data_IF_293193836031
#
_entry.id   IF_293193836031
#
_cell.length_a   1.000
_cell.length_b   1.000
_cell.length_c   1.000
_cell.angle_alpha   90.00
_cell.angle_beta   90.00
_cell.angle_gamma   90.00
#
_symmetry.space_group_name_H-M   'P 1'
#
loop_
_entity.id
_entity.type
_entity.pdbx_description
1 polymer ?
#
# COMPACT_ATOMS: atom_id res chain seq x y z
N UNK A 1 4.05 13.64 12.14
CA UNK A 1 2.04 12.65 11.92
C UNK A 1 2.15 12.83 10.70
N UNK A 2 2.24 11.76 9.93
CA UNK A 2 1.86 11.09 8.70
C UNK A 2 0.35 11.60 8.14
N UNK A 3 -0.17 12.53 8.64
CA UNK A 3 -1.68 13.07 8.43
C UNK A 3 -2.27 14.30 8.12
N UNK A 4 -1.10 14.49 7.03
CA UNK A 4 -0.88 16.08 5.95
C UNK A 4 -2.41 15.73 4.91
N UNK A 5 -2.79 16.15 4.48
CA UNK A 5 -3.64 15.95 3.43
C UNK A 5 -3.03 15.20 2.25
N UNK A 6 -1.68 16.27 1.96
CA UNK A 6 -0.46 15.87 1.00
C UNK A 6 -0.24 14.63 0.82
N UNK A 7 -0.21 13.93 2.56
CA UNK A 7 0.36 12.63 2.78
C UNK A 7 -0.15 11.90 2.28
N UNK A 8 -1.63 11.66 2.42
CA UNK A 8 -2.69 10.78 2.13
C UNK A 8 -2.77 10.47 0.59
N UNK A 9 -2.71 11.81 -0.35
CA UNK A 9 -3.11 12.36 -1.31
C UNK A 9 -1.53 11.14 -1.87
N UNK A 10 -0.13 11.61 -1.35
CA UNK A 10 0.71 10.83 -2.05
C UNK A 10 0.81 9.40 -2.11
N UNK A 11 0.40 8.57 -0.78
CA UNK A 11 0.28 7.85 -1.06
C UNK A 11 -0.85 6.86 -1.49
N UNK A 12 -1.72 7.99 -1.41
CA UNK A 12 -3.02 6.82 -3.16
C UNK A 12 -2.46 6.75 -4.11
N UNK A 13 -1.58 7.78 -4.43
CA UNK A 13 -0.91 8.35 -5.67
C UNK A 13 -0.15 6.63 -6.04
N UNK A 14 0.65 6.23 -4.95
CA UNK A 14 1.85 5.62 -5.35
C UNK A 14 1.29 4.09 -5.04
N UNK A 15 -0.18 4.12 -4.21
CA UNK A 15 -0.60 2.74 -4.20
C UNK A 15 -1.69 2.26 -5.70
N UNK A 16 -1.83 3.52 -6.38
CA UNK A 16 -2.53 3.22 -7.75
C UNK A 16 -1.41 3.15 -8.58
N UNK A 17 -0.07 3.49 -8.67
CA UNK A 17 0.95 3.47 -9.34
C UNK A 17 1.09 1.52 -9.33
N UNK A 18 1.43 0.96 -8.04
CA UNK A 18 1.53 0.24 -7.59
C UNK A 18 0.62 -1.04 -8.49
N UNK A 19 -0.93 -0.67 -7.96
CA UNK A 19 -1.72 -2.01 -8.30
C UNK A 19 -1.79 -1.69 -10.01
N UNK A 20 -1.52 -0.84 -10.54
CA UNK A 20 -0.80 -0.64 -12.35
C UNK A 20 -0.44 -1.51 -12.60
N UNK A 21 0.97 -1.44 -12.26
CA UNK A 21 2.49 -2.44 -12.12
C UNK A 21 2.51 -3.48 -11.89
N UNK A 22 1.75 -3.80 -10.90
CA UNK A 22 1.38 -5.22 -10.06
C UNK A 22 0.51 -5.95 -10.85
N UNK A 23 0.05 -5.37 -11.48
CA UNK A 23 -1.63 -6.25 -12.30
C UNK A 23 -0.52 -6.28 -13.85
N UNK A 24 0.11 -5.51 -14.60
CA UNK A 24 0.54 -5.05 -15.91
C UNK A 24 1.61 -5.93 -15.94
N UNK A 25 2.85 -5.78 -15.04
CA UNK A 25 3.87 -5.82 -14.82
C UNK A 25 4.62 -7.20 -14.22
N UNK A 26 3.10 -7.47 -13.27
CA UNK A 26 3.97 -8.75 -12.18
C UNK A 26 4.74 -8.22 -11.50
N UNK A 27 4.87 -6.83 -10.93
CA UNK A 27 5.93 -6.27 -9.71
C UNK A 27 5.31 -6.79 -8.68
N UNK A 28 6.33 -6.76 -7.87
CA UNK A 28 6.10 -6.63 -5.98
C UNK A 28 6.57 -5.36 -5.41
N UNK A 29 5.85 -4.96 -4.65
CA UNK A 29 6.02 -4.07 -4.09
C UNK A 29 6.43 -4.44 -2.66
N UNK A 30 7.07 -3.49 -1.63
CA UNK A 30 7.24 -3.24 -0.54
C UNK A 30 6.64 -2.77 0.09
N UNK A 31 5.25 -2.95 1.47
CA UNK A 31 4.35 -2.44 2.17
C UNK A 31 4.88 -1.72 3.51
N UNK A 32 5.24 -1.27 4.11
CA UNK A 32 5.24 -1.24 5.16
C UNK A 32 3.75 -0.46 6.38
N UNK A 33 3.48 -0.52 6.97
CA UNK A 33 1.86 -0.27 7.95
C UNK A 33 2.79 -0.43 9.05
N UNK A 34 1.58 0.36 10.14
CA UNK A 34 1.80 0.09 11.44
C UNK A 34 0.52 -0.67 11.97
N UNK A 35 0.71 -1.66 13.05
CA UNK A 35 -0.66 -2.76 13.29
C UNK A 35 -0.34 -2.41 14.68
N UNK A 36 -1.14 -2.91 15.50
CA UNK A 36 -1.48 -2.85 17.22
C UNK A 36 -0.09 -3.63 17.70
N UNK A 37 0.46 -4.26 17.20
CA UNK A 37 1.54 -5.24 17.51
C UNK A 37 2.70 -4.46 17.02
N UNK A 38 2.73 -3.58 16.53
CA UNK A 38 3.55 -2.78 15.94
C UNK A 38 4.04 -2.31 14.55
N UNK A 39 5.30 -1.90 13.81
CA UNK A 39 5.54 -1.97 12.15
C UNK A 39 5.70 -2.71 11.92
N UNK A 40 4.86 -3.43 10.79
CA UNK A 40 5.33 -4.54 9.75
C UNK A 40 5.35 -4.30 8.29
N UNK A 41 5.91 -5.44 7.46
CA UNK A 41 6.36 -5.32 6.21
C UNK A 41 5.54 -6.57 5.55
N UNK A 42 5.17 -6.10 4.03
CA UNK A 42 5.05 -7.04 3.05
C UNK A 42 5.50 -7.20 1.93
N UNK A 43 5.43 -7.95 1.53
CA UNK A 43 6.40 -7.94 0.00
C UNK A 43 5.58 -8.85 -1.08
N UNK A 44 5.00 -8.07 -1.64
CA UNK A 44 3.54 -8.86 -2.61
C UNK A 44 3.37 -8.03 -3.99
N UNK A 45 2.25 -8.70 -4.20
CA UNK A 45 1.64 -7.63 -5.31
C UNK A 45 0.43 -7.08 -5.02
N UNK A 46 0.10 -5.64 -5.69
CA UNK A 46 -0.92 -4.59 -5.10
C UNK A 46 -1.98 -5.31 -5.98
N UNK A 47 -3.14 -5.66 -5.71
CA UNK A 47 -4.38 -5.97 -6.51
C UNK A 47 -5.58 -5.23 -6.73
N UNK A 48 -5.64 -4.37 -5.61
CA UNK A 48 -6.82 -3.42 -6.14
C UNK A 48 -6.33 -2.33 -4.84
N UNK A 49 -6.92 -1.10 -5.14
CA UNK A 49 -7.24 0.03 -4.29
C UNK A 49 -8.30 0.97 -4.17
N UNK A 50 -9.01 0.65 -3.12
CA UNK A 50 -9.90 2.06 -3.23
C UNK A 50 -9.49 3.12 -1.97
N UNK A 51 -10.45 3.86 -1.74
CA UNK A 51 -10.75 5.19 -1.19
C UNK A 51 -9.92 5.15 0.43
N UNK A 52 -10.16 3.74 0.94
CA UNK A 52 -9.63 4.01 2.55
C UNK A 52 -8.90 2.40 2.45
N UNK A 53 -9.05 1.55 1.38
CA UNK A 53 -8.32 0.04 1.57
C UNK A 53 -7.24 0.04 0.27
N UNK A 54 -6.24 -1.16 0.90
CA UNK A 54 -5.56 -1.90 -0.12
C UNK A 54 -5.81 -3.10 0.12
N UNK A 55 -6.34 -4.07 -1.26
CA UNK A 55 -6.18 -5.20 -1.62
C UNK A 55 -4.99 -6.05 -1.82
N UNK A 56 -4.24 -6.71 -1.08
CA UNK A 56 -3.01 -7.31 -1.50
C UNK A 56 -3.15 -8.67 -1.84
N UNK A 57 -2.16 -9.41 -3.21
CA UNK A 57 -2.58 -10.81 -3.63
C UNK A 57 -2.57 -11.71 -2.78
N UNK A 58 -3.48 -12.35 -2.69
CA UNK A 58 -3.81 -13.53 -1.62
C UNK A 58 -4.92 -12.99 -0.63
N UNK A 59 -5.80 -12.14 -0.68
CA UNK A 59 -6.97 -11.63 -0.15
C UNK A 59 -6.56 -10.42 0.75
N UNK A 60 -5.02 -10.10 1.65
CA UNK A 60 -5.07 -9.48 2.44
C UNK A 60 -5.43 -8.11 2.63
N UNK A 61 -6.12 -7.03 3.64
CA UNK A 61 -6.67 -5.94 3.05
C UNK A 61 -5.87 -5.18 4.04
N UNK A 62 -5.63 -4.20 3.93
CA UNK A 62 -5.18 -3.04 5.08
C UNK A 62 -5.31 -1.91 4.38
N UNK A 63 -5.86 -0.93 5.47
CA UNK A 63 -6.23 0.31 5.56
C UNK A 63 -5.19 1.09 5.15
N UNK A 64 -5.28 2.12 4.04
CA UNK A 64 -4.21 3.12 3.86
C UNK A 64 -3.90 3.90 5.04
N UNK A 65 -4.54 4.47 5.81
CA UNK A 65 -4.25 5.16 7.09
C UNK A 65 -2.86 4.53 7.56
N UNK A 66 -3.10 3.28 7.77
CA UNK A 66 -2.01 2.70 8.36
C UNK A 66 -1.15 2.47 8.04
N UNK A 67 -1.20 2.43 6.63
CA UNK A 67 0.57 2.63 5.66
C UNK A 67 1.32 3.37 5.54
N UNK A 68 2.94 3.64 6.18
CA UNK A 68 3.92 4.20 6.27
C UNK A 68 4.50 4.60 5.03
N UNK A 69 4.80 3.83 4.28
CA UNK A 69 5.16 3.68 3.17
C UNK A 69 5.87 2.69 2.10
N UNK A 70 5.38 2.74 0.77
CA UNK A 70 5.30 1.65 -0.19
C UNK A 70 6.83 1.87 -1.04
N UNK A 71 7.35 0.47 -1.10
CA UNK A 71 8.76 0.92 -1.79
C UNK A 71 9.16 -0.15 -3.36
N UNK A 72 9.51 -0.09 -4.40
CA UNK A 72 9.22 -0.86 -5.49
C UNK A 72 10.45 -1.69 -4.78
N UNK A 73 10.53 -3.36 -5.21
CA UNK A 73 11.54 -4.16 -5.59
C UNK A 73 12.33 -3.94 -6.48
#
# INVERSE_FOLDING_TARGET
>A
MLDTKEARTERKTELEKAMILGNSEHVKYKIFFTTTEGLKGVETTVWATTEENVTLKGGVIIPISCINKISFL
#
